data_IF_542001189049
#
_entry.id   IF_542001189049
#
_cell.length_a   1.000
_cell.length_b   1.000
_cell.length_c   1.000
_cell.angle_alpha   90.00
_cell.angle_beta   90.00
_cell.angle_gamma   90.00
#
_symmetry.space_group_name_H-M   'P 1'
#
loop_
_entity.id
_entity.type
_entity.pdbx_description
1 polymer ?
#
# COMPACT_ATOMS: atom_id res chain seq x y z
N UNK A 1 -2.83 8.38 -16.51
CA UNK A 1 -2.24 8.28 -17.98
C UNK A 1 -2.67 8.97 -18.76
N UNK A 2 -3.92 9.30 -18.68
CA UNK A 2 -4.56 10.20 -19.54
C UNK A 2 -4.16 11.32 -19.48
N UNK A 3 -4.09 11.78 -18.32
CA UNK A 3 -3.13 13.42 -17.67
C UNK A 3 -2.02 13.61 -18.32
N UNK A 4 -1.47 12.60 -18.26
CA UNK A 4 0.13 12.96 -19.01
C UNK A 4 0.26 12.72 -19.88
N UNK A 5 -1.13 12.15 -20.99
CA UNK A 5 -0.76 12.44 -22.54
C UNK A 5 -1.27 13.78 -22.81
N UNK A 6 -1.95 14.31 -22.26
CA UNK A 6 -2.78 16.01 -22.57
C UNK A 6 -1.69 16.52 -21.97
N UNK A 7 -0.50 16.33 -21.03
CA UNK A 7 0.35 17.37 -20.53
C UNK A 7 1.33 17.06 -21.33
N UNK A 8 1.80 15.98 -22.35
CA UNK A 8 2.41 16.03 -23.62
C UNK A 8 1.82 15.91 -24.76
N UNK A 9 0.86 17.18 -25.26
CA UNK A 9 0.08 17.23 -26.17
C UNK A 9 0.00 16.59 -27.32
N UNK A 10 -0.62 15.40 -26.49
CA UNK A 10 -0.13 13.58 -27.29
C UNK A 10 0.66 13.30 -28.33
N UNK A 11 2.08 13.91 -28.00
CA UNK A 11 3.48 13.74 -28.69
C UNK A 11 4.15 12.17 -28.17
N UNK A 12 3.48 11.80 -27.14
CA UNK A 12 4.65 10.23 -26.84
C UNK A 12 3.40 9.14 -27.03
N UNK A 13 4.10 8.10 -27.11
CA UNK A 13 3.30 6.51 -27.26
C UNK A 13 3.18 6.23 -25.36
N UNK A 14 2.07 5.86 -25.20
CA UNK A 14 2.17 5.45 -23.54
C UNK A 14 1.64 4.10 -23.92
N UNK A 15 2.62 3.09 -23.48
CA UNK A 15 2.44 1.45 -23.20
C UNK A 15 2.32 1.17 -21.35
N UNK A 16 1.25 0.26 -21.69
CA UNK A 16 0.65 -0.24 -20.24
C UNK A 16 0.55 -1.92 -20.48
N UNK A 17 1.57 -2.47 -19.39
CA UNK A 17 0.95 -4.22 -19.39
C UNK A 17 0.19 -4.74 -18.77
N UNK A 18 -0.46 -5.96 -18.97
CA UNK A 18 -0.65 -6.93 -17.68
C UNK A 18 1.26 -7.94 -17.58
N UNK A 19 1.74 -7.94 -16.37
CA UNK A 19 2.89 -8.72 -16.25
C UNK A 19 2.24 -9.53 -16.52
N UNK A 20 3.34 -11.04 -16.18
CA UNK A 20 3.01 -12.43 -16.13
C UNK A 20 2.23 -13.26 -14.86
N UNK A 21 1.13 -13.47 -15.18
CA UNK A 21 0.54 -13.71 -13.74
C UNK A 21 -0.99 -12.54 -13.32
N UNK A 22 -0.85 -11.79 -14.32
CA UNK A 22 -1.82 -10.71 -13.77
C UNK A 22 -2.56 -10.50 -15.43
N UNK A 23 -4.13 -9.88 -14.78
CA UNK A 23 -4.60 -9.39 -15.85
C UNK A 23 -4.80 -10.34 -17.06
N UNK A 24 -4.63 -10.61 -18.35
CA UNK A 24 -5.20 -10.87 -19.30
C UNK A 24 -3.71 -11.91 -19.37
N UNK A 25 -2.48 -11.83 -18.70
CA UNK A 25 -1.08 -12.02 -19.34
C UNK A 25 -1.21 -13.55 -18.42
N UNK A 26 -1.43 -14.65 -18.72
CA UNK A 26 -1.88 -15.91 -18.17
C UNK A 26 -2.21 -15.75 -16.43
N UNK A 27 -3.50 -14.97 -16.09
CA UNK A 27 -3.66 -14.78 -15.16
C UNK A 27 -3.15 -15.83 -13.99
N UNK A 28 -2.23 -15.94 -13.09
CA UNK A 28 -1.72 -17.12 -12.04
C UNK A 28 -3.21 -17.29 -11.00
N UNK A 29 -3.93 -18.08 -11.38
CA UNK A 29 -4.96 -18.27 -10.26
C UNK A 29 -4.66 -19.77 -9.54
N UNK A 30 -5.89 -20.29 -8.96
CA UNK A 30 -6.19 -21.31 -8.61
C UNK A 30 -7.51 -22.21 -8.60
N UNK A 31 -7.92 -21.74 -9.43
CA UNK A 31 -9.37 -21.78 -9.87
C UNK A 31 -9.94 -23.68 -9.69
N UNK A 32 -8.78 -24.53 -10.08
CA UNK A 32 -9.07 -25.66 -10.03
C UNK A 32 -9.32 -26.14 -8.59
N UNK A 33 -8.57 -25.51 -8.09
CA UNK A 33 -8.72 -25.15 -6.47
C UNK A 33 -10.24 -24.92 -5.63
N UNK A 34 -10.40 -23.86 -6.15
CA UNK A 34 -12.01 -23.11 -6.06
C UNK A 34 -11.38 -22.16 -5.15
N UNK A 35 -9.97 -21.43 -4.72
CA UNK A 35 -9.45 -20.74 -3.84
C UNK A 35 -9.88 -19.56 -4.39
N UNK A 36 -9.96 -18.39 -3.41
CA UNK A 36 -10.29 -17.13 -3.68
C UNK A 36 -11.59 -16.67 -4.54
N UNK A 37 -12.03 -17.73 -4.81
CA UNK A 37 -13.62 -18.07 -4.88
C UNK A 37 -14.98 -17.21 -4.03
N UNK A 38 -16.05 -16.70 -4.56
CA UNK A 38 -17.11 -16.33 -3.98
C UNK A 38 -17.33 -17.36 -2.85
N UNK A 39 -17.54 -18.82 -2.94
CA UNK A 39 -17.42 -19.75 -2.11
C UNK A 39 -16.30 -20.57 -1.41
N UNK A 40 -15.37 -19.61 -1.34
CA UNK A 40 -14.44 -19.86 -0.37
C UNK A 40 -14.36 -19.16 0.85
N UNK A 41 -13.89 -19.95 2.19
CA UNK A 41 -13.68 -19.32 3.79
C UNK A 41 -13.87 -17.87 3.67
N UNK A 42 -12.74 -17.20 3.01
CA UNK A 42 -12.44 -15.58 3.08
C UNK A 42 -13.07 -15.49 1.72
N UNK A 43 -13.83 -15.68 0.99
CA UNK A 43 -14.24 -15.29 -0.29
C UNK A 43 -13.28 -15.00 -1.58
N UNK A 44 -12.57 -13.67 -2.14
CA UNK A 44 -11.60 -13.09 -2.47
C UNK A 44 -10.22 -13.05 -1.72
N UNK A 45 -10.48 -13.08 -0.35
CA UNK A 45 -9.05 -13.40 0.45
C UNK A 45 -8.64 -14.94 0.36
N UNK A 46 -7.40 -14.93 0.78
CA UNK A 46 -6.73 -16.26 0.54
C UNK A 46 -6.82 -16.96 2.10
N UNK A 47 -7.56 -17.95 2.52
CA UNK A 47 -7.02 -19.07 3.55
C UNK A 47 -5.88 -20.11 3.51
N UNK A 48 -5.65 -19.75 4.53
CA UNK A 48 -4.11 -21.05 4.64
C UNK A 48 -4.57 -22.08 4.48
N UNK A 49 -5.82 -22.77 4.86
CA UNK A 49 -6.41 -23.91 4.49
C UNK A 49 -6.23 -24.41 3.04
N UNK A 50 -6.63 -23.31 2.49
CA UNK A 50 -6.89 -23.72 0.71
C UNK A 50 -5.13 -23.85 -0.13
N UNK A 51 -4.34 -23.38 0.77
CA UNK A 51 -3.02 -23.67 0.20
C UNK A 51 -2.58 -24.85 0.12
N UNK A 52 -2.63 -25.77 0.18
CA UNK A 52 -2.24 -27.06 -0.17
C UNK A 52 -3.13 -27.46 -1.27
N UNK A 53 -4.56 -27.33 -1.72
CA UNK A 53 -4.58 -27.69 -2.72
C UNK A 53 -4.31 -26.90 -4.18
N UNK A 54 -4.14 -25.44 -3.70
CA UNK A 54 -3.62 -24.63 -5.06
C UNK A 54 -2.11 -24.75 -5.02
N UNK A 55 -1.09 -25.15 -4.31
CA UNK A 55 0.40 -25.50 -4.21
C UNK A 55 0.24 -26.41 -5.38
N UNK A 56 -0.31 -27.88 -5.19
CA UNK A 56 -0.42 -28.81 -5.94
C UNK A 56 -1.03 -29.03 -7.39
N UNK A 57 -2.43 -28.00 -7.67
CA UNK A 57 -2.60 -27.75 -8.71
C UNK A 57 -1.60 -26.75 -9.73
N UNK A 58 -0.65 -25.55 -9.44
CA UNK A 58 0.05 -24.77 -9.60
C UNK A 58 1.22 -25.77 -9.83
N UNK A 59 2.05 -26.62 -8.81
CA UNK A 59 3.22 -27.53 -9.19
C UNK A 59 2.73 -28.62 -10.52
N UNK A 60 1.35 -29.15 -10.83
CA UNK A 60 1.04 -30.00 -11.76
C UNK A 60 1.50 -29.17 -13.17
N UNK A 61 0.99 -27.70 -12.93
CA UNK A 61 0.45 -26.82 -14.40
C UNK A 61 1.86 -26.13 -14.63
N UNK A 62 2.41 -25.76 -13.56
CA UNK A 62 4.09 -24.54 -13.80
C UNK A 62 5.02 -25.12 -13.43
N UNK A 63 5.02 -26.12 -12.24
CA UNK A 63 6.48 -26.62 -11.56
C UNK A 63 7.13 -25.31 -10.74
N UNK A 64 8.38 -25.21 -11.33
CA UNK A 64 8.47 -24.42 -10.96
C UNK A 64 8.27 -22.72 -10.96
N UNK A 65 7.82 -21.93 -10.14
CA UNK A 65 7.22 -20.90 -9.87
C UNK A 65 8.05 -19.56 -9.91
N UNK A 66 9.19 -19.77 -10.31
CA UNK A 66 10.30 -19.01 -10.54
C UNK A 66 9.87 -18.30 -12.28
N UNK A 67 9.28 -18.86 -12.72
CA UNK A 67 9.03 -18.39 -13.81
C UNK A 67 7.62 -16.86 -13.62
N UNK A 68 7.02 -17.00 -12.69
CA UNK A 68 6.34 -15.70 -12.50
C UNK A 68 7.03 -14.98 -11.65
N UNK A 69 8.55 -14.92 -11.04
CA UNK A 69 9.22 -13.90 -10.55
C UNK A 69 9.56 -12.37 -10.89
N UNK A 70 9.75 -11.94 -9.86
CA UNK A 70 10.10 -10.65 -9.98
C UNK A 70 10.92 -9.76 -11.73
N UNK A 71 11.91 -10.83 -11.10
CA UNK A 71 13.32 -10.80 -12.37
C UNK A 71 12.65 -11.64 -13.41
N UNK A 72 11.70 -12.21 -13.72
CA UNK A 72 10.97 -12.92 -14.93
C UNK A 72 10.12 -11.85 -16.02
N UNK A 73 9.10 -11.18 -14.72
CA UNK A 73 8.74 -10.09 -14.95
C UNK A 73 9.55 -8.94 -15.64
N UNK A 74 10.72 -8.89 -15.24
CA UNK A 74 11.44 -7.85 -14.98
C UNK A 74 12.03 -7.85 -16.70
N UNK A 75 12.39 -9.10 -17.06
CA UNK A 75 13.32 -9.38 -18.62
C UNK A 75 11.94 -9.68 -19.56
N UNK A 76 10.54 -9.72 -19.01
CA UNK A 76 9.37 -9.25 -20.32
C UNK A 76 9.85 -7.83 -20.46
N UNK A 77 10.18 -6.94 -19.88
CA UNK A 77 9.78 -5.53 -19.97
C UNK A 77 11.18 -5.00 -21.04
N UNK A 78 12.25 -5.41 -20.49
CA UNK A 78 13.41 -5.71 -21.38
C UNK A 78 13.28 -6.12 -22.56
N UNK A 79 12.77 -7.09 -22.68
CA UNK A 79 12.66 -7.79 -24.25
C UNK A 79 11.64 -7.50 -24.97
N UNK A 80 10.54 -6.80 -24.44
CA UNK A 80 9.58 -6.16 -24.90
C UNK A 80 10.07 -4.72 -25.55
N UNK A 81 10.87 -4.11 -24.64
CA UNK A 81 11.57 -2.86 -25.44
C UNK A 81 12.27 -3.08 -26.12
N UNK A 82 13.04 -4.05 -26.17
CA UNK A 82 14.18 -4.55 -27.21
C UNK A 82 13.30 -4.79 -28.50
N UNK A 83 12.78 -5.52 -28.43
CA UNK A 83 12.01 -5.97 -30.21
C UNK A 83 11.00 -5.10 -30.27
N UNK A 84 9.80 -4.77 -29.60
CA UNK A 84 8.25 -4.29 -29.98
C UNK A 84 8.42 -2.52 -30.13
N UNK A 85 9.36 -2.02 -29.49
CA UNK A 85 9.80 -0.64 -29.63
C UNK A 85 10.06 0.05 -30.99
N UNK A 86 10.49 1.52 -31.22
CA UNK A 86 10.72 2.24 -32.32
C UNK A 86 11.48 2.41 -32.41
N UNK A 87 13.10 1.76 -31.70
CA UNK A 87 13.54 2.56 -30.82
C UNK A 87 14.09 3.71 -30.36
N UNK A 88 13.12 4.74 -30.20
CA UNK A 88 12.79 5.90 -29.89
C UNK A 88 13.12 5.74 -27.96
N UNK A 89 14.19 7.05 -27.56
CA UNK A 89 13.77 7.24 -26.10
C UNK A 89 12.74 6.73 -25.16
N UNK A 90 13.17 6.17 -24.25
CA UNK A 90 12.37 5.55 -23.35
C UNK A 90 12.31 5.58 -22.04
N UNK A 91 11.26 5.74 -21.79
CA UNK A 91 11.47 6.30 -20.41
C UNK A 91 10.21 4.87 -19.22
N UNK A 92 10.83 4.55 -18.48
CA UNK A 92 10.46 3.57 -17.71
C UNK A 92 9.43 3.86 -16.79
N UNK A 93 8.28 3.72 -16.20
CA UNK A 93 7.73 4.58 -14.98
C UNK A 93 7.10 3.23 -13.99
N UNK A 94 7.59 3.01 -12.94
CA UNK A 94 7.12 2.05 -12.13
C UNK A 94 6.30 3.17 -10.95
N UNK A 95 5.09 2.46 -10.07
CA UNK A 95 4.75 2.71 -9.24
C UNK A 95 4.58 1.29 -7.92
N UNK A 96 4.49 1.76 -7.00
CA UNK A 96 4.69 0.87 -5.98
C UNK A 96 5.35 -0.45 -6.24
N UNK A 97 4.82 -1.60 -6.19
CA UNK A 97 5.76 -2.58 -6.06
C UNK A 97 6.07 -2.61 -7.89
N UNK A 98 5.32 -1.58 -8.80
CA UNK A 98 6.09 -1.52 -10.13
C UNK A 98 7.80 -0.60 -9.90
N UNK A 99 8.06 -0.07 -8.86
CA UNK A 99 9.53 -0.05 -8.33
C UNK A 99 10.29 -0.81 -8.55
N UNK A 100 9.78 -2.21 -7.77
CA UNK A 100 10.52 -2.86 -7.87
C UNK A 100 10.97 -3.61 -9.20
N UNK A 101 9.90 -3.96 -9.95
CA UNK A 101 10.28 -4.25 -11.23
C UNK A 101 11.42 -3.54 -12.11
N UNK A 102 10.73 -2.14 -12.03
CA UNK A 102 11.91 -1.15 -12.88
C UNK A 102 12.97 -1.33 -12.56
N UNK A 103 13.31 -1.29 -10.86
CA UNK A 103 14.69 -1.18 -10.44
C UNK A 103 15.61 -2.43 -11.35
N UNK A 104 14.92 -4.35 -10.91
CA UNK A 104 14.94 -4.96 -11.08
C UNK A 104 15.35 -5.24 -12.60
N UNK A 105 15.08 -4.39 -13.77
CA UNK A 105 15.20 -4.13 -14.81
C UNK A 105 16.65 -3.43 -15.21
N UNK A 106 17.43 -2.73 -14.48
CA UNK A 106 18.37 -2.09 -14.29
C UNK A 106 19.43 -3.26 -14.45
N UNK A 107 19.06 -4.16 -13.49
CA UNK A 107 20.09 -5.33 -13.80
C UNK A 107 20.38 -6.27 -15.05
N UNK A 108 19.59 -6.17 -15.84
CA UNK A 108 19.45 -7.06 -16.70
C UNK A 108 19.58 -6.46 -18.15
N UNK A 109 20.94 -6.14 -18.20
CA UNK A 109 21.21 -5.35 -19.56
C UNK A 109 20.41 -4.40 -20.17
N UNK A 110 19.61 -3.39 -19.83
CA UNK A 110 18.63 -2.81 -19.99
C UNK A 110 19.16 -1.64 -21.10
N UNK A 111 18.20 -2.36 -22.87
CA UNK A 111 18.08 -1.42 -23.86
C UNK A 111 19.26 0.13 -23.80
N UNK A 112 19.85 0.52 -24.78
CA UNK A 112 20.46 1.98 -24.36
C UNK A 112 19.33 2.72 -24.94
N UNK A 113 17.94 2.74 -25.58
CA UNK A 113 17.08 3.59 -25.68
C UNK A 113 16.40 3.91 -24.52
N UNK A 114 16.41 3.10 -23.39
CA UNK A 114 15.95 3.38 -22.00
C UNK A 114 16.87 4.79 -21.54
N UNK A 115 16.64 5.88 -21.72
CA UNK A 115 17.30 7.45 -20.67
C UNK A 115 16.98 7.54 -19.59
N UNK A 116 15.62 6.80 -19.17
CA UNK A 116 15.06 7.16 -17.96
C UNK A 116 14.26 6.54 -17.16
N UNK A 117 14.65 6.63 -16.27
CA UNK A 117 13.72 5.61 -14.74
C UNK A 117 12.79 6.39 -13.95
N UNK A 118 11.34 6.10 -13.32
CA UNK A 118 11.25 7.18 -12.61
C UNK A 118 10.73 6.04 -11.90
N UNK A 119 10.45 6.21 -10.60
CA UNK A 119 10.33 5.32 -9.11
C UNK A 119 9.45 5.98 -8.07
N UNK A 120 7.62 5.98 -8.44
CA UNK A 120 6.64 6.36 -7.29
C UNK A 120 6.33 5.52 -6.59
N UNK A 121 6.50 6.17 -4.89
CA UNK A 121 6.21 4.83 -3.82
C UNK A 121 6.77 4.22 -4.25
N UNK A 122 8.19 3.99 -3.38
CA UNK A 122 9.15 3.76 -3.58
C UNK A 122 9.34 2.04 -2.89
N UNK A 123 9.20 0.74 -3.40
CA UNK A 123 8.70 -0.75 -2.55
C UNK A 123 9.67 -1.34 -2.36
N UNK A 124 11.02 -0.77 -2.69
CA UNK A 124 12.31 -1.63 -2.91
C UNK A 124 13.73 -0.92 -2.12
N UNK A 125 14.41 -1.53 -1.66
CA UNK A 125 15.59 -1.02 -1.12
C UNK A 125 16.85 -1.75 -1.25
N UNK A 126 16.90 -2.41 -2.37
CA UNK A 126 17.83 -3.19 -2.76
C UNK A 126 19.45 -2.93 -2.71
N UNK A 127 20.48 -3.88 -1.86
CA UNK A 127 21.78 -3.29 -1.47
C UNK A 127 21.66 -2.51 -0.35
N UNK A 128 20.73 -2.34 0.69
CA UNK A 128 20.28 -1.79 1.47
C UNK A 128 20.62 -2.93 2.65
N UNK A 129 20.92 -2.33 4.13
CA UNK A 129 21.29 -3.95 5.27
C UNK A 129 20.00 -4.07 5.49
N UNK A 130 20.45 -5.14 6.21
CA UNK A 130 18.56 -5.72 6.44
C UNK A 130 18.00 -5.10 7.56
N UNK A 131 18.20 -4.03 8.46
CA UNK A 131 17.62 -3.43 9.76
C UNK A 131 17.11 -2.03 8.44
N UNK A 132 17.56 -1.74 7.45
CA UNK A 132 16.65 -0.69 6.36
C UNK A 132 15.67 -1.56 5.22
N UNK A 133 15.97 -2.81 5.22
CA UNK A 133 15.32 -3.81 4.20
C UNK A 133 13.42 -3.24 4.33
N UNK A 134 13.34 -2.70 3.31
CA UNK A 134 11.77 -2.98 3.13
C UNK A 134 10.53 -4.44 3.51
N UNK A 135 10.73 -4.40 4.78
CA UNK A 135 10.49 -6.24 4.68
C UNK A 135 8.61 -5.42 4.77
N UNK A 136 7.85 -6.74 4.13
CA UNK A 136 6.50 -6.34 4.42
C UNK A 136 6.12 -6.82 5.80
N UNK A 137 6.83 -8.29 6.63
CA UNK A 137 6.72 -8.65 7.94
C UNK A 137 7.31 -7.26 9.02
N UNK A 138 7.51 -6.00 8.88
CA UNK A 138 7.52 -4.94 9.12
C UNK A 138 6.53 -3.84 8.93
N UNK A 139 6.13 -3.70 7.92
CA UNK A 139 5.08 -2.86 7.71
C UNK A 139 4.58 -1.74 8.62
N UNK A 140 3.94 -2.46 9.72
CA UNK A 140 3.29 -2.20 11.03
C UNK A 140 4.31 -1.15 11.53
N UNK A 141 5.32 -1.27 11.55
CA UNK A 141 6.38 -0.17 12.04
C UNK A 141 6.48 1.57 11.00
N UNK A 142 6.27 0.80 9.81
CA UNK A 142 6.28 2.34 8.69
C UNK A 142 4.61 2.57 9.18
N UNK A 143 3.57 1.90 9.14
CA UNK A 143 2.31 2.59 9.58
C UNK A 143 2.22 3.46 11.11
N UNK A 144 3.03 2.84 11.64
CA UNK A 144 3.03 3.87 13.08
C UNK A 144 3.77 4.53 13.10
N UNK A 145 4.83 5.06 12.57
CA UNK A 145 5.35 6.02 11.91
C UNK A 145 4.83 7.22 11.40
N UNK A 146 4.12 6.57 10.17
CA UNK A 146 3.51 7.74 9.01
C UNK A 146 2.18 8.20 10.11
N UNK A 147 1.85 7.09 10.48
CA UNK A 147 0.75 7.88 11.15
C UNK A 147 0.73 8.59 12.54
N UNK A 148 1.82 8.24 13.30
CA UNK A 148 2.56 9.50 14.08
C UNK A 148 2.42 10.36 13.48
N UNK A 149 3.23 10.54 12.11
CA UNK A 149 2.95 12.19 11.45
C UNK A 149 1.83 12.53 10.87
N UNK A 150 0.94 11.63 10.28
CA UNK A 150 -0.35 12.55 10.45
C UNK A 150 -1.35 12.90 11.45
N UNK A 151 -0.89 12.12 12.86
CA UNK A 151 -1.52 12.87 13.81
C UNK A 151 -0.99 13.89 14.43
N UNK A 152 0.11 14.13 13.94
CA UNK A 152 0.78 15.39 14.48
C UNK A 152 0.20 16.76 13.71
N UNK A 153 -0.25 16.62 12.63
CA UNK A 153 -0.55 17.49 11.65
C UNK A 153 -2.29 18.44 12.52
N UNK A 154 -2.66 17.26 13.26
CA UNK A 154 -3.75 17.37 13.63
C UNK A 154 -3.70 19.02 14.98
N UNK A 155 -2.44 19.34 14.79
CA UNK A 155 -2.02 20.18 16.45
C UNK A 155 -1.84 22.23 15.19
N UNK A 156 -1.99 21.29 14.05
CA UNK A 156 -1.47 22.97 12.91
C UNK A 156 -2.71 23.26 12.35
N UNK A 157 -4.16 22.03 12.47
CA UNK A 157 -5.19 22.16 11.91
C UNK A 157 -6.28 22.77 12.74
N UNK A 158 -7.28 23.76 12.25
CA UNK A 158 -7.89 24.53 13.31
C UNK A 158 -9.60 23.73 13.71
N UNK A 159 -9.88 22.81 12.41
CA UNK A 159 -10.70 21.40 12.98
C UNK A 159 -10.54 20.59 13.95
N UNK A 160 -9.17 19.98 13.89
CA UNK A 160 -8.85 19.28 14.26
C UNK A 160 -8.51 19.49 15.84
N UNK A 161 -7.92 20.94 15.86
CA UNK A 161 -6.93 21.30 17.51
C UNK A 161 -8.35 21.69 18.36
N UNK A 162 -8.94 21.95 17.54
CA UNK A 162 -10.46 22.57 18.90
C UNK A 162 -10.70 21.41 19.45
N UNK A 163 -10.66 20.08 19.18
CA UNK A 163 -11.22 19.19 19.67
C UNK A 163 -10.19 18.11 20.40
N UNK A 164 -9.12 18.55 20.04
CA UNK A 164 -7.72 17.82 20.68
C UNK A 164 -6.55 18.66 21.02
N UNK A 165 -6.95 19.04 22.34
CA UNK A 165 -5.58 20.32 23.42
C UNK A 165 -4.79 19.43 24.16
N UNK A 166 -3.39 20.24 24.20
CA UNK A 166 -2.94 19.40 25.51
C UNK A 166 -3.72 19.74 26.75
N UNK A 167 -3.22 18.84 27.54
CA UNK A 167 -2.48 17.29 27.75
C UNK A 167 -3.25 15.99 26.48
N UNK A 168 -4.18 16.12 26.34
CA UNK A 168 -5.30 15.63 25.16
C UNK A 168 -4.76 15.48 23.98
N UNK A 169 -3.96 15.38 23.48
CA UNK A 169 -3.60 15.51 21.96
C UNK A 169 -3.88 14.18 21.14
N UNK A 170 -3.98 14.63 20.03
CA UNK A 170 -4.96 12.99 19.43
C UNK A 170 -4.08 11.79 19.15
N UNK A 171 -2.65 11.62 19.24
CA UNK A 171 -2.09 10.58 19.68
C UNK A 171 -2.21 9.53 21.25
N UNK A 172 -2.46 10.99 22.25
CA UNK A 172 -2.33 10.76 22.95
C UNK A 172 -3.81 10.29 23.68
N UNK A 173 -4.96 10.73 23.28
CA UNK A 173 -6.15 10.41 23.33
C UNK A 173 -6.29 8.98 22.64
N UNK A 174 -6.07 8.60 21.49
CA UNK A 174 -5.53 7.38 20.46
C UNK A 174 -5.12 6.03 21.57
N UNK A 175 -4.13 6.29 22.22
CA UNK A 175 -2.80 5.75 23.05
C UNK A 175 -3.75 5.19 24.48
N UNK A 176 -4.79 5.88 24.91
CA UNK A 176 -5.07 5.70 26.24
C UNK A 176 -6.54 5.32 25.58
N UNK A 177 -7.34 5.49 24.50
CA UNK A 177 -8.88 4.50 23.85
C UNK A 177 -8.42 3.13 23.78
N UNK A 178 -7.04 2.93 23.35
CA UNK A 178 -6.39 1.53 22.64
C UNK A 178 -6.13 0.94 23.92
N UNK A 179 -5.67 1.32 24.98
CA UNK A 179 -5.21 1.00 26.48
C UNK A 179 -6.70 0.58 27.09
N UNK A 180 -7.42 1.48 26.99
CA UNK A 180 -8.60 1.37 28.27
C UNK A 180 -9.62 0.17 26.79
N UNK A 181 -9.71 0.10 25.82
CA UNK A 181 -10.21 -1.20 24.58
C UNK A 181 -9.35 -2.10 25.53
N UNK A 182 -8.05 -2.39 25.64
CA UNK A 182 -7.54 -3.83 26.08
C UNK A 182 -8.00 -4.03 27.48
N UNK A 183 -7.92 -3.36 28.41
CA UNK A 183 -8.73 -2.99 29.93
C UNK A 183 -10.14 -3.46 29.64
N UNK A 184 -10.79 -2.84 28.76
CA UNK A 184 -12.35 -3.43 28.74
C UNK A 184 -13.04 -3.46 27.32
N UNK A 185 -12.36 -4.32 26.58
CA UNK A 185 -13.09 -5.20 25.88
C UNK A 185 -14.38 -5.35 25.43
N UNK A 186 -15.23 -5.54 26.92
CA UNK A 186 -16.63 -5.38 26.55
C UNK A 186 -17.37 -4.66 26.61
N UNK A 187 -16.57 -3.04 26.80
CA UNK A 187 -17.44 -1.73 26.64
C UNK A 187 -17.75 -1.54 25.67
N UNK A 188 -18.80 -0.93 25.43
CA UNK A 188 -19.88 -0.45 24.76
C UNK A 188 -19.19 -0.55 23.24
N UNK A 189 -18.70 0.58 22.92
CA UNK A 189 -17.78 1.21 21.86
C UNK A 189 -16.66 0.44 21.35
N UNK A 190 -15.83 -0.32 22.58
CA UNK A 190 -15.05 -1.54 22.56
C UNK A 190 -15.51 -2.61 21.15
N UNK A 191 -16.47 -2.66 22.00
CA UNK A 191 -17.54 -4.02 21.40
C UNK A 191 -17.94 -3.69 20.27
N UNK A 192 -18.34 -2.43 19.90
CA UNK A 192 -18.55 -1.83 18.30
C UNK A 192 -17.30 -2.01 17.46
N UNK A 193 -16.08 -2.04 17.87
CA UNK A 193 -14.64 -2.14 16.44
C UNK A 193 -14.41 -3.78 16.57
N UNK A 194 -15.18 -4.69 17.30
CA UNK A 194 -15.05 -6.02 16.45
C UNK A 194 -16.81 -6.67 15.77
N UNK A 195 -17.90 -5.81 15.55
CA UNK A 195 -18.30 -6.11 14.70
C UNK A 195 -18.41 -5.63 13.49
N UNK A 196 -17.18 -4.66 12.95
CA UNK A 196 -16.79 -5.10 11.72
C UNK A 196 -16.28 -6.14 11.00
N UNK A 197 -16.63 -6.43 9.39
CA UNK A 197 -16.71 -7.40 8.76
C UNK A 197 -14.58 -8.29 8.65
N UNK A 198 -14.42 -9.21 9.11
CA UNK A 198 -13.12 -10.06 9.00
C UNK A 198 -12.63 -9.18 10.67
N UNK A 199 -13.08 -8.72 11.47
CA UNK A 199 -12.92 -8.04 13.02
C UNK A 199 -13.23 -8.90 13.90
N UNK A 200 -14.03 -9.96 13.66
CA UNK A 200 -14.69 -10.97 15.00
C UNK A 200 -13.47 -11.63 15.45
N UNK A 201 -12.76 -11.88 15.45
CA UNK A 201 -10.90 -12.65 16.21
C UNK A 201 -10.19 -11.85 16.56
N UNK A 202 -9.96 -10.19 16.82
CA UNK A 202 -9.38 -9.60 16.99
C UNK A 202 -9.63 -8.74 18.28
N UNK A 203 -9.12 -8.40 19.09
CA UNK A 203 -8.90 -7.33 20.14
C UNK A 203 -9.78 -6.03 19.37
N UNK A 204 -10.60 -5.70 20.22
CA UNK A 204 -11.00 -4.05 19.87
C UNK A 204 -9.93 -3.17 19.52
N UNK A 205 -8.83 -3.32 20.46
CA UNK A 205 -7.75 -2.26 20.55
C UNK A 205 -6.60 -2.63 18.78
N UNK A 206 -6.72 -3.32 18.78
CA UNK A 206 -6.28 -4.32 17.19
C UNK A 206 -7.42 -3.82 15.65
N UNK A 207 -8.30 -4.41 16.27
CA UNK A 207 -9.20 -3.64 15.34
C UNK A 207 -9.81 -2.65 14.85
N UNK A 208 -9.60 -1.53 15.69
CA UNK A 208 -9.37 -0.18 15.85
C UNK A 208 -7.85 0.32 15.31
N UNK A 209 -6.95 0.15 15.65
CA UNK A 209 -5.71 0.00 15.14
C UNK A 209 -5.47 -0.55 13.39
N UNK A 210 -5.93 -1.16 13.62
CA UNK A 210 -6.36 -1.98 11.83
C UNK A 210 -6.92 -0.97 10.84
N UNK A 211 -8.06 -0.70 11.49
CA UNK A 211 -9.11 0.37 11.09
C UNK A 211 -8.32 1.47 10.44
N UNK A 212 -7.98 1.85 11.62
CA UNK A 212 -7.27 3.59 10.96
C UNK A 212 -6.04 3.41 10.14
N UNK A 213 -5.51 2.11 10.22
CA UNK A 213 -4.51 1.75 9.17
C UNK A 213 -5.18 1.99 7.67
N UNK A 214 -6.51 1.47 7.78
CA UNK A 214 -7.15 1.66 5.99
C UNK A 214 -7.25 2.90 6.10
N UNK A 215 -7.90 3.42 6.64
CA UNK A 215 -7.88 4.85 6.39
C UNK A 215 -6.74 5.15 6.14
N UNK A 216 -5.59 5.40 6.96
CA UNK A 216 -4.63 6.02 6.80
C UNK A 216 -4.02 6.26 5.00
N UNK A 217 -4.42 5.33 4.51
CA UNK A 217 -4.10 4.75 3.32
C UNK A 217 -4.37 5.84 1.99
N UNK A 218 -6.02 6.53 2.20
CA UNK A 218 -6.44 7.59 0.94
C UNK A 218 -6.93 9.16 1.58
N UNK A 219 -6.43 9.55 0.74
CA UNK A 219 -6.07 10.74 0.76
C UNK A 219 -7.77 12.08 2.12
N UNK A 220 -8.23 11.21 1.42
CA UNK A 220 -10.06 12.05 2.15
C UNK A 220 -10.59 10.99 3.21
N UNK A 221 -10.69 9.65 2.68
CA UNK A 221 -11.26 8.93 4.18
C UNK A 221 -10.13 9.03 5.20
N UNK A 222 -8.35 8.92 5.54
CA UNK A 222 -8.03 9.32 6.51
C UNK A 222 -8.40 10.85 7.23
N UNK A 223 -8.75 11.81 6.83
CA UNK A 223 -9.26 12.90 7.76
C UNK A 223 -10.51 12.52 8.48
N UNK A 224 -10.85 11.24 8.44
CA UNK A 224 -12.17 10.27 9.22
C UNK A 224 -11.51 9.93 10.49
N UNK A 225 -10.39 9.92 10.73
CA UNK A 225 -9.91 9.22 12.33
C UNK A 225 -9.72 10.49 12.75
N UNK A 226 -9.43 11.54 13.11
CA UNK A 226 -9.62 12.55 14.56
C UNK A 226 -11.45 12.59 14.95
N UNK A 227 -12.47 12.39 14.00
CA UNK A 227 -13.81 12.32 14.68
C UNK A 227 -13.88 10.98 15.11
N UNK A 228 -13.54 10.02 14.56
CA UNK A 228 -13.50 8.58 14.69
C UNK A 228 -13.23 8.37 16.34
N UNK A 229 -12.22 8.92 16.36
CA UNK A 229 -11.59 8.52 17.79
C UNK A 229 -11.89 9.99 18.76
N UNK A 230 -12.67 10.70 18.83
CA UNK A 230 -13.28 11.74 19.38
C UNK A 230 -14.18 11.48 19.82
N UNK A 231 -15.63 10.39 18.89
CA UNK A 231 -16.01 9.82 19.44
C UNK A 231 -16.33 8.14 20.04
N UNK A 232 -15.41 7.57 19.62
CA UNK A 232 -14.92 6.68 20.77
C UNK A 232 -14.49 6.97 21.93
N UNK A 233 -13.21 8.02 22.04
CA UNK A 233 -13.61 8.56 23.51
C UNK A 233 -14.48 9.04 24.23
N UNK A 234 -15.78 9.43 23.60
CA UNK A 234 -16.51 10.33 24.29
C UNK A 234 -17.75 8.91 24.47
N UNK A 235 -17.74 8.24 23.86
CA UNK A 235 -18.76 7.27 24.17
C UNK A 235 -20.46 7.36 24.34
N UNK A 236 -21.05 8.48 24.08
CA UNK A 236 -22.44 8.52 24.37
C UNK A 236 -22.71 7.76 23.67
N UNK A 237 -24.49 7.54 24.02
CA UNK A 237 -25.55 6.97 22.95
C UNK A 237 -25.81 7.40 21.90
N UNK A 238 -25.38 9.21 21.49
CA UNK A 238 -25.22 9.47 20.43
C UNK A 238 -24.03 8.83 19.65
N UNK A 239 -22.72 9.19 20.31
CA UNK A 239 -21.81 8.59 19.58
C UNK A 239 -22.01 6.94 19.16
N UNK A 240 -22.48 6.12 19.94
CA UNK A 240 -22.91 4.69 19.58
C UNK A 240 -23.66 4.45 17.95
N UNK A 241 -24.51 5.26 18.36
CA UNK A 241 -25.42 5.03 17.18
C UNK A 241 -24.85 5.95 15.96
N UNK A 242 -24.16 6.96 15.63
CA UNK A 242 -23.02 7.45 15.04
C UNK A 242 -21.94 6.58 14.20
N UNK A 243 -21.51 5.65 15.07
CA UNK A 243 -19.99 4.76 15.53
C UNK A 243 -20.54 3.78 14.56
N UNK A 244 -21.77 2.75 14.92
CA UNK A 244 -22.66 1.78 14.69
C UNK A 244 -22.77 2.41 12.77
N UNK A 245 -23.33 3.33 12.36
CA UNK A 245 -23.60 3.66 11.04
C UNK A 245 -22.44 3.86 10.54
N UNK A 246 -21.21 4.40 10.97
CA UNK A 246 -19.97 4.28 10.26
C UNK A 246 -19.70 3.10 9.67
N UNK A 247 -19.13 2.11 11.12
CA UNK A 247 -18.77 0.95 10.93
C UNK A 247 -19.96 0.21 9.54
N UNK A 248 -21.16 0.57 9.36
CA UNK A 248 -22.06 -0.20 8.57
C UNK A 248 -20.96 0.20 7.24
N UNK A 249 -21.04 1.80 6.71
CA UNK A 249 -21.08 2.66 5.70
C UNK A 249 -19.55 1.93 4.97
N UNK A 250 -18.69 2.02 6.47
CA UNK A 250 -17.34 1.67 5.95
C UNK A 250 -16.97 0.57 5.84
N UNK A 251 -18.12 -0.27 5.80
CA UNK A 251 -17.38 -1.58 5.55
C UNK A 251 -18.34 -2.35 4.24
N UNK A 252 -19.38 -1.26 4.03
CA UNK A 252 -20.37 -1.09 2.60
C UNK A 252 -19.32 -1.23 1.47
N UNK A 253 -17.99 0.25 1.94
CA UNK A 253 -17.72 0.79 0.63
C UNK A 253 -16.44 -0.46 0.16
N UNK A 254 -15.79 -0.90 1.65
CA UNK A 254 -14.92 -2.31 1.40
C UNK A 254 -15.38 -3.07 0.27
N UNK A 255 -16.65 -3.48 -0.11
CA UNK A 255 -17.29 -4.36 -0.74
C UNK A 255 -17.45 -4.24 -2.09
N UNK A 256 -17.25 -2.59 -2.65
CA UNK A 256 -17.35 -2.61 -4.11
C UNK A 256 -16.49 -2.44 -4.72
N UNK A 257 -15.94 -3.64 -4.42
CA UNK A 257 -14.78 -4.53 -5.82
C UNK A 257 -15.01 -3.75 -7.02
N UNK A 258 -14.42 -2.78 -8.24
CA UNK A 258 -15.16 -2.98 -9.70
C UNK A 258 -14.37 -4.07 -10.23
N UNK A 259 -15.22 -3.96 -10.76
CA UNK A 259 -14.86 -5.26 -12.60
C UNK A 259 -13.51 -5.49 -12.36
N UNK A 260 -12.46 -4.46 -12.38
CA UNK A 260 -10.73 -5.26 -12.24
C UNK A 260 -10.20 -5.93 -11.29
N UNK A 261 -10.95 -6.39 -10.10
CA UNK A 261 -10.82 -7.44 -9.33
C UNK A 261 -10.90 -8.75 -10.49
N UNK A 262 -11.33 -8.97 -11.09
CA UNK A 262 -11.31 -10.09 -12.06
C UNK A 262 -10.16 -10.24 -12.49
N UNK A 263 -9.06 -9.34 -12.97
CA UNK A 263 -7.89 -9.03 -13.35
C UNK A 263 -6.71 -9.02 -12.22
N UNK A 264 -6.98 -9.35 -10.87
CA UNK A 264 -6.06 -8.45 -9.94
C UNK A 264 -5.83 -10.64 -9.88
N UNK A 265 -4.26 -10.95 -9.52
CA UNK A 265 -4.27 -12.43 -8.69
C UNK A 265 -3.77 -12.06 -7.59
N UNK A 266 -4.03 -12.69 -6.49
CA UNK A 266 -3.96 -12.23 -5.13
C UNK A 266 -2.97 -13.71 -4.81
N UNK A 267 -2.74 -14.52 -5.53
CA UNK A 267 -1.58 -15.88 -5.61
C UNK A 267 -0.19 -15.17 -5.84
N UNK A 268 -0.38 -14.39 -7.61
CA UNK A 268 0.84 -13.71 -7.41
C UNK A 268 1.67 -12.81 -6.93
N UNK A 269 0.42 -11.88 -5.76
CA UNK A 269 1.16 -10.67 -4.91
C UNK A 269 1.41 -11.94 -3.89
N UNK A 270 0.98 -12.71 -3.58
CA UNK A 270 1.42 -13.28 -2.13
C UNK A 270 2.89 -14.18 -2.57
N UNK A 271 3.03 -14.75 -4.04
CA UNK A 271 3.91 -15.51 -4.09
C UNK A 271 4.97 -14.67 -4.62
N UNK A 272 5.01 -13.52 -4.91
CA UNK A 272 6.26 -12.20 -4.82
C UNK A 272 6.66 -11.85 -3.46
N UNK A 273 5.45 -11.27 -2.78
CA UNK A 273 5.86 -11.06 -1.26
C UNK A 273 6.60 -11.89 -0.57
N UNK A 274 5.82 -13.07 -0.53
CA UNK A 274 6.40 -14.10 0.28
C UNK A 274 8.22 -14.56 0.22
N UNK A 275 8.39 -14.61 -0.98
CA UNK A 275 9.54 -15.01 -2.03
C UNK A 275 10.31 -13.72 -1.80
N UNK A 276 10.41 -12.28 -1.88
CA UNK A 276 11.23 -11.69 -1.94
C UNK A 276 10.96 -9.95 -0.68
N UNK A 277 9.83 -9.98 -0.45
CA UNK A 277 9.42 -8.86 0.60
C UNK A 277 9.54 -9.54 2.46
N UNK A 278 9.27 -11.05 2.13
CA UNK A 278 9.44 -11.28 3.63
C UNK A 278 10.69 -11.28 4.38
N UNK A 279 10.47 -11.18 5.69
CA UNK A 279 11.43 -11.59 6.66
C UNK A 279 11.87 -13.44 6.91
N UNK A 280 13.10 -13.30 6.29
CA UNK A 280 13.35 -15.18 6.47
C UNK A 280 15.00 -14.96 7.66
N UNK A 281 14.62 -16.19 8.28
CA UNK A 281 13.37 -16.90 8.85
C UNK A 281 12.42 -15.94 9.81
N UNK A 282 11.01 -16.72 9.59
CA UNK A 282 10.01 -15.97 10.05
C UNK A 282 10.04 -15.08 11.49
N UNK A 283 9.67 -13.91 11.96
CA UNK A 283 9.80 -13.87 13.03
C UNK A 283 8.77 -14.31 14.28
N UNK A 284 9.05 -14.66 15.29
CA UNK A 284 8.06 -14.62 16.23
C UNK A 284 7.22 -14.36 16.44
N UNK A 285 5.90 -14.98 16.68
CA UNK A 285 4.06 -14.36 16.97
C UNK A 285 4.38 -12.96 17.64
N UNK A 286 5.52 -12.84 18.62
CA UNK A 286 5.40 -12.37 20.06
C UNK A 286 5.76 -10.67 19.62
N UNK A 287 7.18 -11.07 18.32
CA UNK A 287 7.76 -10.23 17.71
C UNK A 287 6.49 -9.61 16.59
N UNK A 288 5.53 -9.95 16.06
CA UNK A 288 4.83 -9.35 14.97
C UNK A 288 3.89 -8.90 15.71
N UNK A 289 3.24 -9.14 16.98
CA UNK A 289 2.34 -8.63 17.57
C UNK A 289 2.82 -7.40 18.42
N UNK A 290 3.89 -7.78 19.00
CA UNK A 290 4.81 -6.33 19.42
C UNK A 290 4.60 -5.16 19.07
N UNK A 291 4.71 -5.23 17.25
CA UNK A 291 5.04 -4.28 15.86
C UNK A 291 3.81 -3.95 15.79
N UNK A 292 2.60 -4.53 16.16
CA UNK A 292 0.95 -4.07 16.20
C UNK A 292 0.86 -3.50 17.14
N UNK A 293 1.09 -4.21 18.59
CA UNK A 293 0.82 -2.92 19.57
C UNK A 293 1.57 -2.04 20.00
N UNK A 294 2.63 -1.27 19.16
CA UNK A 294 3.53 -0.21 19.75
C UNK A 294 3.08 0.56 18.50
N UNK A 295 2.42 0.42 17.53
CA UNK A 295 2.18 1.03 16.61
C UNK A 295 0.24 1.79 16.74
N UNK A 296 0.40 3.34 17.31
CA UNK A 296 -1.28 3.43 17.40
C UNK A 296 -2.09 3.22 16.11
N UNK A 297 -1.71 3.19 14.81
CA UNK A 297 -2.31 3.25 13.33
C UNK A 297 -1.05 1.72 12.91
N UNK A 298 -1.92 0.61 12.51
CA UNK A 298 -1.01 -0.43 12.28
C UNK A 298 -1.83 -1.02 10.46
N UNK A 299 -0.98 -1.92 10.25
CA UNK A 299 -1.71 -2.70 8.95
C UNK A 299 -2.05 -4.40 9.06
N UNK A 300 -1.19 -4.49 10.65
CA UNK A 300 -1.64 -5.82 11.12
C UNK A 300 -1.04 -6.93 10.24
N UNK A 301 0.11 -6.77 9.74
CA UNK A 301 1.38 -7.23 9.38
C UNK A 301 1.15 -9.09 9.85
N UNK A 302 0.76 -9.34 11.28
CA UNK A 302 0.99 -10.08 11.68
C UNK A 302 -0.55 -11.51 11.39
N UNK A 303 -1.44 -10.80 11.20
CA UNK A 303 -2.82 -11.24 10.24
C UNK A 303 -2.23 -12.64 9.35
N UNK A 304 -1.22 -12.06 8.51
CA UNK A 304 -0.26 -12.81 7.13
C UNK A 304 0.52 -13.99 7.26
N UNK A 305 0.99 -14.34 8.95
CA UNK A 305 1.93 -15.34 9.26
C UNK A 305 1.30 -16.59 9.01
N UNK A 306 0.14 -17.11 9.69
CA UNK A 306 -0.61 -18.47 8.78
C UNK A 306 -0.14 -18.55 7.42
N UNK A 307 -0.50 -17.30 6.71
CA UNK A 307 -0.34 -17.96 5.05
C UNK A 307 0.93 -17.59 4.72
N UNK A 308 1.90 -17.12 5.14
CA UNK A 308 3.63 -17.18 4.71
C UNK A 308 3.52 -18.65 5.13
N UNK A 309 3.65 -19.37 6.20
CA UNK A 309 3.96 -20.12 6.68
C UNK A 309 3.50 -21.55 5.54
N UNK A 310 2.24 -21.08 5.56
CA UNK A 310 1.38 -22.30 4.26
C UNK A 310 1.90 -22.15 3.29
N UNK A 311 2.32 -21.18 2.36
CA UNK A 311 3.02 -20.69 1.22
C UNK A 311 4.25 -20.62 1.28
N UNK A 312 5.12 -20.90 1.80
CA UNK A 312 6.50 -20.99 2.23
C UNK A 312 6.98 -22.37 2.76
N UNK A 313 6.47 -23.31 3.44
CA UNK A 313 6.55 -24.33 3.60
C UNK A 313 7.71 -24.42 5.13
N UNK A 314 7.91 -22.60 5.64
CA UNK A 314 9.27 -22.58 6.20
C UNK A 314 9.47 -23.30 7.42
N UNK A 315 10.48 -23.72 7.94
CA UNK A 315 10.53 -25.29 8.76
C UNK A 315 11.02 -24.55 10.42
N UNK A 316 10.36 -22.76 10.51
CA UNK A 316 11.19 -22.12 11.58
C UNK A 316 10.13 -23.00 12.71
N UNK A 317 10.56 -22.34 13.68
CA UNK A 317 9.91 -22.58 14.92
C UNK A 317 8.36 -21.59 15.01
N UNK A 318 8.47 -20.59 14.35
CA UNK A 318 7.57 -19.44 14.32
C UNK A 318 6.43 -20.42 13.05
N UNK A 319 6.62 -21.12 12.10
CA UNK A 319 5.77 -22.06 11.37
C UNK A 319 5.40 -22.79 11.94
N UNK A 320 6.44 -24.02 12.37
CA UNK A 320 5.88 -25.06 13.22
C UNK A 320 4.80 -25.02 14.23
N UNK A 321 4.30 -24.23 14.23
CA UNK A 321 3.57 -24.03 15.45
C UNK A 321 2.05 -23.77 14.81
N UNK A 322 1.98 -23.87 13.45
CA UNK A 322 0.79 -23.54 12.94
C UNK A 322 0.19 -25.10 11.87
N UNK A 323 1.36 -25.68 11.77
CA UNK A 323 1.32 -26.68 11.04
C UNK A 323 0.56 -26.88 9.22
N UNK A 324 0.40 -25.26 9.05
CA UNK A 324 0.40 -25.53 7.49
C UNK A 324 1.28 -25.82 6.50
N UNK A 325 2.29 -25.76 6.64
CA UNK A 325 3.40 -26.51 5.95
C UNK A 325 3.61 -28.04 5.61
N UNK A 326 2.12 -28.59 6.33
CA UNK A 326 2.93 -30.27 6.42
C UNK A 326 1.31 -30.50 4.99
N UNK A 327 2.14 -30.84 3.56
CA UNK A 327 1.36 -31.23 2.30
C UNK A 327 2.63 -31.09 1.58
N UNK A 328 2.22 -32.32 0.67
CA UNK A 328 3.02 -33.02 -0.08
C UNK A 328 3.62 -32.20 -1.25
N UNK A 329 2.82 -31.61 -1.88
CA UNK A 329 3.16 -30.52 -2.79
C UNK A 329 4.24 -29.52 -2.55
N UNK A 330 5.11 -28.45 -3.04
CA UNK A 330 6.22 -27.76 -3.09
C UNK A 330 5.15 -26.66 -2.44
N UNK A 331 6.07 -25.60 -1.93
CA UNK A 331 5.59 -24.48 -1.29
C UNK A 331 5.38 -23.43 -2.67
N UNK A 332 4.28 -22.56 -2.39
CA UNK A 332 3.67 -21.62 -3.02
C UNK A 332 4.97 -20.16 -3.26
N UNK A 333 6.35 -20.69 -3.50
CA UNK A 333 7.33 -19.75 -3.41
C UNK A 333 8.29 -19.99 -4.23
N UNK A 334 8.90 -18.55 -5.03
CA UNK A 334 10.71 -19.33 -5.32
C UNK A 334 11.57 -18.71 -4.51
N UNK A 335 13.22 -19.06 -5.01
CA UNK A 335 14.25 -18.75 -4.40
C UNK A 335 14.50 -17.45 -5.20
N UNK A 336 15.52 -16.82 -4.37
CA UNK A 336 15.96 -15.31 -3.98
C UNK A 336 16.70 -15.72 -5.41
N UNK A 337 16.83 -15.27 -6.35
CA UNK A 337 18.12 -15.62 -7.77
C UNK A 337 19.11 -14.49 -7.47
N UNK A 338 20.22 -14.44 -8.04
CA UNK A 338 21.63 -13.22 -7.90
C UNK A 338 21.32 -11.99 -7.69
N UNK A 339 19.93 -10.91 -8.50
CA UNK A 339 19.99 -10.26 -8.52
C UNK A 339 19.02 -9.35 -7.07
N UNK A 340 18.29 -9.95 -5.93
CA UNK A 340 17.53 -9.88 -4.93
C UNK A 340 18.82 -9.33 -4.49
N UNK A 341 17.93 -8.31 -3.41
CA UNK A 341 18.41 -7.38 -2.97
C UNK A 341 20.31 -6.87 -2.95
N UNK A 342 20.26 -6.64 -4.63
CA UNK A 342 21.55 -6.04 -5.02
C UNK A 342 21.70 -4.59 -5.52
N UNK A 343 22.38 -4.02 -4.58
CA UNK A 343 22.49 -2.14 -5.50
C UNK A 343 22.55 -2.58 -6.95
N UNK A 344 21.11 -1.69 -7.52
CA UNK A 344 21.42 -1.38 -9.44
C UNK A 344 21.96 -0.43 -9.42
N UNK A 345 23.07 -0.69 -10.44
CA UNK A 345 24.06 0.28 -11.20
C UNK A 345 22.76 1.06 -12.33
N UNK A 346 23.00 2.52 -11.99
CA UNK A 346 22.43 3.38 -13.09
C UNK A 346 22.77 3.08 -14.62
N UNK A 347 22.17 3.12 -15.89
CA UNK A 347 23.32 2.61 -17.00
C UNK A 347 23.60 4.22 -17.02
N UNK A 348 24.77 4.22 -18.00
CA UNK A 348 25.73 5.79 -18.38
C UNK A 348 24.79 6.70 -18.96
N UNK A 349 23.55 6.40 -19.61
CA UNK A 349 22.92 6.99 -20.52
C UNK A 349 21.80 7.42 -20.17
N UNK A 350 21.14 6.86 -18.91
CA UNK A 350 20.08 7.04 -18.22
C UNK A 350 20.18 7.59 -16.96
N UNK A 351 18.98 8.21 -16.28
CA UNK A 351 18.81 8.58 -14.56
C UNK A 351 17.50 8.00 -14.30
N UNK A 352 17.89 8.45 -12.68
CA UNK A 352 16.78 7.60 -12.25
C UNK A 352 16.12 9.13 -11.41
N UNK A 353 14.40 9.39 -11.50
CA UNK A 353 13.78 10.11 -10.46
C UNK A 353 12.98 9.31 -9.86
N UNK A 354 13.02 9.59 -8.41
CA UNK A 354 12.46 8.93 -7.56
C UNK A 354 11.37 9.80 -6.70
N UNK A 355 9.91 9.48 -7.08
CA UNK A 355 9.13 10.04 -6.05
C UNK A 355 8.50 10.13 -4.74
N UNK A 356 8.35 10.71 -3.50
CA UNK A 356 8.00 9.68 -2.53
C UNK A 356 7.29 10.83 -1.89
N UNK A 357 6.30 10.70 -0.64
CA UNK A 357 5.91 11.19 0.52
C UNK A 357 6.07 10.93 1.40
N UNK A 358 6.28 11.99 2.28
CA UNK A 358 6.10 11.75 3.87
C UNK A 358 5.11 10.87 4.54
N UNK A 359 3.87 11.28 4.17
CA UNK A 359 2.69 10.56 4.50
C UNK A 359 2.34 9.17 3.71
N UNK A 360 3.37 8.62 2.79
CA UNK A 360 2.69 7.77 2.36
C UNK A 360 2.89 6.72 3.35
N UNK A 361 2.01 5.82 3.42
CA UNK A 361 1.96 4.94 4.79
C UNK A 361 2.42 3.40 4.30
N UNK A 362 1.95 2.99 2.74
CA UNK A 362 2.50 1.73 2.26
C UNK A 362 3.95 1.73 1.59
N UNK A 363 4.34 2.84 0.89
CA UNK A 363 5.90 2.72 0.64
C UNK A 363 6.30 3.93 1.47
N UNK A 364 7.00 3.90 2.94
CA UNK A 364 7.27 5.00 3.78
C UNK A 364 8.29 5.53 2.86
N UNK A 365 8.06 6.81 3.60
CA UNK A 365 9.24 7.57 2.25
C UNK A 365 11.14 7.16 2.86
N UNK A 366 11.21 6.93 3.90
CA UNK A 366 12.44 6.30 4.49
C UNK A 366 12.78 5.18 3.57
N UNK A 367 12.41 4.78 2.57
CA UNK A 367 12.75 3.52 1.77
C UNK A 367 13.61 4.27 0.58
N UNK A 368 12.33 5.30 0.37
CA UNK A 368 13.12 5.98 -0.85
C UNK A 368 14.63 6.39 -0.95
N UNK A 369 14.63 7.30 0.53
CA UNK A 369 15.91 7.69 0.92
C UNK A 369 16.80 6.42 0.98
N UNK A 370 16.59 5.56 1.47
CA UNK A 370 17.68 4.17 1.67
C UNK A 370 18.00 3.68 0.08
N UNK A 371 16.94 3.36 -0.83
CA UNK A 371 16.95 3.10 -2.21
C UNK A 371 17.81 4.24 -2.63
N UNK A 372 17.88 5.84 -2.60
CA UNK A 372 18.84 6.52 -3.07
C UNK A 372 20.05 6.65 -2.46
N UNK A 373 20.25 6.28 -1.46
CA UNK A 373 21.85 6.06 -0.76
C UNK A 373 22.36 4.77 -1.54
N UNK A 374 21.35 3.92 -1.39
CA UNK A 374 22.01 2.44 -2.07
C UNK A 374 22.27 2.22 -4.14
N UNK A 375 21.55 3.03 -4.46
CA UNK A 375 21.50 3.26 -6.22
C UNK A 375 22.88 3.68 -6.52
N UNK A 376 23.74 2.77 -7.14
CA UNK A 376 25.07 3.09 -7.69
C UNK A 376 24.91 3.65 -8.84
N UNK A 377 25.25 4.98 -8.63
CA UNK A 377 25.49 6.12 -9.75
C UNK A 377 24.84 7.45 -9.01
N UNK A 378 25.27 9.06 -9.79
CA UNK A 378 24.81 10.07 -9.29
C UNK A 378 23.64 10.87 -10.08
N UNK A 379 23.32 10.39 -11.29
CA UNK A 379 22.05 10.41 -12.13
C UNK A 379 21.14 10.15 -11.29
N UNK A 380 20.54 11.14 -10.23
CA UNK A 380 19.42 10.35 -9.79
C UNK A 380 19.10 11.96 -8.88
N UNK A 381 17.64 11.73 -8.61
CA UNK A 381 16.81 12.81 -7.87
C UNK A 381 15.60 12.51 -7.63
N UNK A 382 15.61 12.56 -5.99
CA UNK A 382 14.55 12.46 -5.03
C UNK A 382 13.50 13.23 -4.79
N UNK A 383 12.54 13.64 -5.43
CA UNK A 383 11.45 14.49 -5.14
C UNK A 383 9.99 14.15 -3.76
N UNK A 384 10.35 14.83 -3.11
CA UNK A 384 9.89 14.47 -1.85
C UNK A 384 8.66 15.64 -1.31
N UNK A 385 7.36 14.53 -1.83
CA UNK A 385 6.08 15.66 -1.17
C UNK A 385 5.79 15.73 0.57
N UNK A 386 5.38 16.42 0.64
CA UNK A 386 4.73 16.87 2.24
C UNK A 386 3.59 15.85 2.41
N UNK A 387 2.33 15.48 2.02
CA UNK A 387 1.38 15.39 2.73
C UNK A 387 0.60 14.42 1.87
N UNK A 388 0.90 14.16 0.68
CA UNK A 388 0.31 12.97 -0.33
C UNK A 388 0.45 11.84 0.35
N UNK A 389 -0.75 11.22 -0.31
CA UNK A 389 -0.50 9.43 -0.01
C UNK A 389 0.05 8.59 -1.00
N UNK A 390 0.15 7.23 -0.74
CA UNK A 390 0.62 6.50 -2.00
C UNK A 390 0.36 6.73 -3.39
N UNK A 391 1.48 6.58 -4.25
CA UNK A 391 1.70 6.94 -5.84
C UNK A 391 1.69 8.77 -5.82
N UNK A 392 2.81 9.20 -5.89
CA UNK A 392 2.22 10.88 -6.06
C UNK A 392 1.60 11.34 -7.70
N UNK A 393 1.74 10.41 -8.39
CA UNK A 393 1.15 10.91 -10.16
C UNK A 393 -0.35 10.16 -9.73
N UNK A 394 -0.95 9.94 -9.08
CA UNK A 394 -2.20 9.49 -9.34
C UNK A 394 -2.76 9.89 -7.47
N UNK A 395 -2.22 10.34 -6.69
CA UNK A 395 -2.71 10.39 -5.20
C UNK A 395 -3.47 11.74 -5.23
N UNK A 396 -3.38 13.35 -5.15
CA UNK A 396 -3.91 14.01 -4.62
C UNK A 396 -3.69 14.96 -5.77
N UNK A 397 -5.39 15.94 -6.67
CA UNK A 397 -5.07 17.02 -7.71
C UNK A 397 -4.89 17.97 -7.00
N UNK A 398 -4.06 18.81 -7.79
CA UNK A 398 -3.88 19.97 -7.81
C UNK A 398 -4.62 20.98 -6.82
N UNK A 399 -5.94 20.51 -7.78
CA UNK A 399 -7.26 21.65 -7.61
C UNK A 399 -8.25 20.74 -7.62
N UNK A 400 -8.85 20.28 -6.03
CA UNK A 400 -10.48 19.54 -6.21
C UNK A 400 -11.50 19.95 -6.09
N UNK A 401 -11.67 21.41 -6.37
CA UNK A 401 -12.75 22.03 -6.47
C UNK A 401 -12.57 22.28 -8.32
N UNK A 402 -11.83 22.37 -9.00
CA UNK A 402 -11.91 22.09 -10.62
C UNK A 402 -12.28 20.60 -10.81
N UNK A 403 -13.14 20.43 -11.73
CA UNK A 403 -13.01 18.82 -11.72
C UNK A 403 -12.05 17.94 -12.30
N UNK A 404 -11.74 17.83 -13.42
CA UNK A 404 -10.56 17.54 -14.29
C UNK A 404 -8.87 17.81 -13.82
N UNK A 405 -7.99 18.08 -12.81
CA UNK A 405 -6.77 18.55 -12.83
C UNK A 405 -5.53 17.61 -12.80
N UNK A 406 -4.60 17.93 -13.03
CA UNK A 406 -3.45 17.26 -13.46
C UNK A 406 -2.80 17.14 -11.77
N UNK A 407 -2.40 16.16 -11.17
CA UNK A 407 -1.37 15.98 -9.70
C UNK A 407 -0.07 16.88 -10.34
N UNK A 408 0.75 17.21 -9.01
CA UNK A 408 1.97 17.90 -9.39
C UNK A 408 2.96 16.68 -10.01
N UNK A 409 2.83 15.39 -9.57
CA UNK A 409 3.28 14.11 -9.66
C UNK A 409 3.13 14.14 -11.66
N UNK A 410 2.03 14.08 -11.98
CA UNK A 410 1.93 14.08 -13.22
C UNK A 410 2.72 15.08 -14.06
N UNK A 411 2.72 16.64 -13.55
CA UNK A 411 3.39 17.76 -14.23
C UNK A 411 5.09 17.60 -14.13
N UNK A 412 5.84 16.81 -12.67
CA UNK A 412 6.91 16.71 -12.79
C UNK A 412 7.12 15.19 -13.93
N UNK A 413 6.34 14.22 -13.86
CA UNK A 413 6.82 13.25 -14.36
C UNK A 413 6.68 13.37 -16.37
N UNK A 414 5.30 14.54 -16.75
CA UNK A 414 5.53 15.08 -17.87
C UNK A 414 6.74 16.00 -18.18
N UNK A 415 7.32 16.64 -17.37
CA UNK A 415 8.54 17.64 -17.76
C UNK A 415 10.08 16.65 -17.96
N UNK A 416 10.15 15.81 -17.14
CA UNK A 416 11.20 14.41 -16.81
C UNK A 416 10.84 13.71 -18.28
N UNK A 417 9.70 13.17 -19.01
CA UNK A 417 9.75 12.86 -20.20
C UNK A 417 9.97 14.21 -21.36
N UNK A 418 9.55 15.21 -21.33
CA UNK A 418 9.68 16.28 -22.26
C UNK A 418 10.96 16.80 -22.22
N UNK A 419 11.60 16.19 -21.14
CA UNK A 419 13.50 15.97 -20.92
C UNK A 419 14.29 14.96 -21.23
N UNK A 420 13.33 14.26 -22.06
CA UNK A 420 14.02 13.09 -22.46
C UNK A 420 15.15 12.24 -21.25
N UNK A 421 14.27 12.34 -20.02
CA UNK A 421 14.45 11.64 -18.81
C UNK A 421 16.52 12.23 -18.47
N UNK A 422 16.40 13.68 -18.49
CA UNK A 422 17.51 14.37 -17.73
C UNK A 422 16.36 15.06 -16.72
N UNK A 423 17.49 15.00 -15.65
CA UNK A 423 17.34 15.67 -14.28
C UNK A 423 16.97 17.23 -14.07
N UNK A 424 18.25 17.45 -15.04
CA UNK A 424 18.72 18.81 -15.28
C UNK A 424 17.88 19.63 -15.77
N UNK A 425 17.04 20.66 -15.41
CA UNK A 425 15.93 21.40 -16.27
C UNK A 425 14.68 20.79 -16.10
N UNK A 426 14.32 19.48 -15.13
CA UNK A 426 13.07 19.34 -14.25
C UNK A 426 12.34 20.81 -13.61
N UNK A 427 11.12 20.88 -14.59
CA UNK A 427 9.99 21.31 -13.53
C UNK A 427 9.64 21.25 -12.29
N UNK A 428 9.61 21.76 -11.75
CA UNK A 428 8.57 21.60 -10.11
C UNK A 428 7.86 22.42 -9.39
N UNK A 429 8.25 23.55 -10.83
CA UNK A 429 7.35 24.52 -10.27
C UNK A 429 5.88 24.52 -9.55
N UNK A 430 5.32 22.97 -9.56
CA UNK A 430 4.05 22.91 -9.05
C UNK A 430 4.11 22.36 -7.64
N UNK A 431 5.37 22.40 -7.50
CA UNK A 431 5.24 21.92 -5.31
C UNK A 431 4.65 22.97 -4.97
N UNK A 432 4.87 24.51 -5.37
CA UNK A 432 4.24 25.35 -4.84
C UNK A 432 2.64 25.68 -5.06
N UNK A 433 2.13 25.06 -5.60
CA UNK A 433 0.80 25.37 -6.06
C UNK A 433 0.22 24.06 -5.44
N UNK A 434 0.53 23.01 -4.74
CA UNK A 434 0.13 22.05 -3.63
C UNK A 434 -0.34 22.76 -2.75
N UNK A 435 -1.61 22.33 -2.99
CA UNK A 435 -2.53 22.84 -1.38
C UNK A 435 -2.12 22.51 0.08
N UNK A 436 -2.53 23.49 1.03
CA UNK A 436 -1.92 23.59 2.18
C UNK A 436 -2.60 22.25 2.78
N UNK A 437 -2.49 20.73 3.62
CA UNK A 437 -3.44 20.02 4.35
C UNK A 437 -4.04 20.76 5.07
N UNK A 438 -5.57 19.73 4.87
CA UNK A 438 -6.59 20.00 6.08
C UNK A 438 -7.20 19.05 5.97
N UNK A 439 -7.81 18.91 7.22
CA UNK A 439 -8.81 17.81 7.92
C UNK A 439 -10.38 17.98 7.71
N UNK A 440 -10.64 19.43 7.03
CA UNK A 440 -11.87 19.16 6.99
C UNK A 440 -12.13 18.30 5.89
N UNK A 441 -13.84 17.66 6.16
CA UNK A 441 -14.08 16.94 5.02
C UNK A 441 -15.17 17.16 4.21
N UNK A 442 -15.38 16.83 3.11
CA UNK A 442 -16.61 16.98 2.33
C UNK A 442 -17.68 16.18 2.54
N UNK A 443 -18.89 16.88 2.19
CA UNK A 443 -20.10 16.32 2.58
C UNK A 443 -20.28 14.81 2.01
N UNK A 444 -19.80 14.06 0.92
CA UNK A 444 -19.53 13.04 0.77
C UNK A 444 -18.73 12.20 1.97
N UNK A 445 -17.93 12.84 2.28
CA UNK A 445 -17.11 11.56 3.56
C UNK A 445 -17.99 12.02 5.04
N UNK A 446 -18.69 12.80 5.08
CA UNK A 446 -19.47 13.00 5.76
C UNK A 446 -20.54 12.42 6.23
N UNK A 447 -21.42 11.68 4.81
CA UNK A 447 -22.44 10.51 5.03
C UNK A 447 -21.57 9.22 5.50
N UNK A 448 -20.45 8.91 5.66
CA UNK A 448 -20.03 7.84 6.85
C UNK A 448 -20.35 8.15 7.88
N UNK A 449 -20.61 8.74 8.36
CA UNK A 449 -20.80 9.21 10.20
C UNK A 449 -22.38 9.65 9.74
N UNK A 450 -23.29 9.71 8.79
CA UNK A 450 -24.88 9.74 8.53
C UNK A 450 -25.22 11.34 9.27
N UNK A 451 -24.37 12.17 9.47
CA UNK A 451 -24.42 13.47 10.11
C UNK A 451 -23.11 14.27 9.44
N UNK A 452 -23.66 16.06 9.38
CA UNK A 452 -23.08 16.66 8.87
C UNK A 452 -21.83 17.41 9.99
N UNK A 453 -22.16 17.12 11.19
CA UNK A 453 -20.88 17.30 12.04
C UNK A 453 -20.40 16.17 12.74
N UNK A 454 -19.61 15.73 12.03
CA UNK A 454 -19.10 14.28 12.21
C UNK A 454 -18.01 14.30 14.14
N UNK A 455 -17.91 15.71 14.62
CA UNK A 455 -17.84 15.61 16.31
C UNK A 455 -19.33 15.36 16.83
N UNK A 456 -20.22 16.33 16.82
CA UNK A 456 -20.97 16.28 17.70
C UNK A 456 -22.18 16.49 17.29
N UNK A 457 -22.31 16.10 15.91
CA UNK A 457 -23.53 16.25 15.45
C UNK A 457 -24.38 14.36 15.87
N UNK A 458 -25.91 14.64 15.87
CA UNK A 458 -26.45 13.38 15.74
C UNK A 458 -26.55 12.65 14.54
N UNK A 459 -27.16 11.69 14.20
CA UNK A 459 -27.47 11.01 13.35
C UNK A 459 -28.35 11.83 12.35
N UNK A 460 -28.54 12.04 11.20
CA UNK A 460 -29.58 12.65 10.39
C UNK A 460 -30.97 11.49 10.32
N UNK A 461 -31.98 12.04 10.30
CA UNK A 461 -33.45 11.50 10.52
C UNK A 461 -33.51 11.55 8.63
N UNK A 462 -33.07 9.85 8.45
CA UNK A 462 -32.64 9.58 6.76
C UNK A 462 -31.35 10.01 5.90
N UNK A 463 -30.17 9.23 5.91
CA UNK A 463 -29.55 9.95 4.59
C UNK A 463 -30.25 9.86 3.25
N UNK A 464 -31.07 10.12 2.32
CA UNK A 464 -31.22 10.18 1.05
C UNK A 464 -30.12 9.86 0.16
N UNK A 465 -29.87 8.38 -0.08
CA UNK A 465 -28.56 7.81 -0.43
C UNK A 465 -28.81 8.64 -1.96
N UNK A 466 -28.23 9.41 -2.16
CA UNK A 466 -27.85 10.04 -3.63
C UNK A 466 -26.81 9.11 -4.44
#
# INVERSE_FOLDING_TARGET
MLDLFTQLDWAVNVYTMDHRGTGRSTLLDCVAAQSVTTGSPRGQDFDPAEVPACAQALENEYGNLASFSTTSAATDLVNFISKFTNGATTIVYGTSYGTTLVERMMHLDPPEVITGYVLDGIATTSGAPADKFEYFSTGDIAFGEVGGRFMALCSQDRTCSRHFKKPNTLPTTLRRLLADFDKNPNSTCASLMTTGKGMENLSPSHALSYTLGSMLMDSEVRKLIPPMVYRLKRCQTMDVNVLSQFITSFNGFSDEFGEDMAFYSPILYYLIVFSEGWERPQPSMMEMERRVKNSLISWSTALLVPLYCAFSKEKSKACNKFNYGNYEANGIIYERDEYWNKTAKIPSQASVLLLSSKLDAQTAHKYAEYLLETLDGDNKELITFSTLVHGVTSSTPLDSSKGWTPTCGIKILASYIGNKGKLKGLDKSCMDEIPSFNMTLSSDYQSYFGTDDVYDGALSASPSLQ
#
